data_IF_805144273481
#
_entry.id   IF_805144273481
#
_cell.length_a   1.000
_cell.length_b   1.000
_cell.length_c   1.000
_cell.angle_alpha   90.00
_cell.angle_beta   90.00
_cell.angle_gamma   90.00
#
_symmetry.space_group_name_H-M   'P 1'
#
loop_
_entity.id
_entity.type
_entity.pdbx_description
1 polymer ?
#
# COMPACT_ATOMS: atom_id res chain seq x y z
N UNK A 1 -5.25 -6.71 3.26
CA UNK A 1 -3.76 -6.84 3.61
C UNK A 1 -4.05 -7.91 4.63
N UNK A 2 -2.68 -8.60 4.17
CA UNK A 2 -2.46 -9.90 5.45
C UNK A 2 -2.00 -9.35 7.05
N UNK A 3 -1.88 -9.48 7.92
CA UNK A 3 -1.72 -8.88 9.46
C UNK A 3 0.65 -9.25 9.23
N UNK A 4 1.09 -10.17 8.30
CA UNK A 4 1.88 -10.10 8.05
C UNK A 4 2.41 -9.04 7.15
N UNK A 5 1.57 -8.86 6.34
CA UNK A 5 1.93 -7.48 5.23
C UNK A 5 2.02 -6.53 5.87
N UNK A 6 1.19 -5.90 6.51
CA UNK A 6 1.56 -4.85 7.32
C UNK A 6 2.39 -4.35 8.63
N UNK A 7 2.85 -5.68 9.08
CA UNK A 7 4.03 -5.85 9.97
C UNK A 7 4.98 -5.62 9.44
N UNK A 8 5.60 -5.72 8.32
CA UNK A 8 6.63 -5.75 7.43
C UNK A 8 6.71 -4.37 6.81
N UNK A 9 5.72 -3.79 6.40
CA UNK A 9 5.11 -2.05 5.92
C UNK A 9 5.72 -1.23 7.50
N UNK A 10 4.96 -1.63 8.41
CA UNK A 10 5.26 -0.52 9.48
C UNK A 10 6.52 -0.74 10.58
N UNK A 11 7.19 -1.84 10.18
CA UNK A 11 8.62 -1.93 11.03
C UNK A 11 9.54 -0.92 9.78
N UNK A 12 8.98 -0.56 8.66
CA UNK A 12 10.30 0.62 8.24
C UNK A 12 9.81 1.81 8.76
N UNK A 13 8.24 2.36 9.19
CA UNK A 13 7.80 3.48 9.48
C UNK A 13 9.12 4.03 10.89
N UNK A 14 9.02 5.63 11.44
CA UNK A 14 9.59 5.84 11.69
C UNK A 14 8.82 5.91 13.00
N UNK A 15 9.31 5.78 14.24
CA UNK A 15 7.81 6.02 15.65
C UNK A 15 7.15 6.77 15.51
N UNK A 16 7.39 8.13 15.30
CA UNK A 16 6.47 9.17 14.74
C UNK A 16 5.01 8.50 14.18
N UNK A 17 5.56 8.65 13.33
CA UNK A 17 5.00 7.99 11.65
C UNK A 17 3.91 7.26 11.69
N UNK A 18 4.29 5.96 12.46
CA UNK A 18 3.80 4.78 12.44
C UNK A 18 2.74 3.89 12.54
N UNK A 19 2.22 5.16 13.66
CA UNK A 19 0.55 5.00 13.79
C UNK A 19 -0.15 5.61 12.77
N UNK A 20 -0.04 7.23 12.23
CA UNK A 20 -0.81 7.21 11.11
C UNK A 20 -0.67 7.10 9.90
N UNK A 21 1.15 6.06 9.72
CA UNK A 21 0.71 5.23 8.33
C UNK A 21 -0.41 3.86 8.56
N UNK A 22 -0.08 3.41 9.87
CA UNK A 22 -0.95 2.10 9.61
C UNK A 22 -2.53 2.74 9.73
N UNK A 23 -2.93 3.76 10.04
CA UNK A 23 -3.95 4.03 9.90
C UNK A 23 -4.67 4.17 8.53
N UNK A 24 -3.60 5.38 7.84
CA UNK A 24 -3.74 5.46 6.34
C UNK A 24 -3.82 4.25 5.55
N UNK A 25 -2.70 3.13 5.89
CA UNK A 25 -3.36 1.85 5.08
C UNK A 25 -4.49 0.99 5.24
N UNK A 26 -5.13 1.19 6.70
CA UNK A 26 -6.39 0.52 7.06
C UNK A 26 -6.90 1.18 5.80
N UNK A 27 -7.10 2.80 6.02
CA UNK A 27 -8.19 3.11 5.59
C UNK A 27 -8.34 2.98 4.25
N UNK A 28 -6.61 2.82 3.28
CA UNK A 28 -7.06 2.46 2.21
C UNK A 28 -7.43 1.15 1.99
N UNK A 29 -7.21 0.35 2.51
CA UNK A 29 -7.30 -1.10 2.38
C UNK A 29 -9.02 -1.52 2.20
N UNK A 30 -9.85 -0.11 3.54
CA UNK A 30 -11.13 -0.58 3.39
C UNK A 30 -11.31 -0.23 2.57
N UNK A 31 -11.43 1.30 2.15
CA UNK A 31 -11.98 2.05 0.84
C UNK A 31 -11.86 0.94 -0.03
N UNK A 32 -10.72 0.73 -0.48
CA UNK A 32 -10.63 -0.06 -1.73
C UNK A 32 -11.34 -1.84 -1.64
N UNK A 33 -11.41 -2.04 -0.48
CA UNK A 33 -12.68 -3.15 -0.28
C UNK A 33 -13.97 -3.05 -0.57
N UNK A 34 -14.36 -1.61 -0.36
CA UNK A 34 -15.88 -1.14 -0.82
C UNK A 34 -15.91 -1.57 -2.04
N UNK A 35 -15.05 -1.25 -3.04
CA UNK A 35 -15.29 -1.33 -4.07
C UNK A 35 -14.48 -2.87 -4.88
N UNK A 36 -14.94 -3.56 -4.11
CA UNK A 36 -14.43 -5.27 -4.26
C UNK A 36 -12.87 -5.28 -5.02
N UNK A 37 -12.08 -4.36 -4.55
CA UNK A 37 -10.52 -4.50 -4.64
C UNK A 37 -9.84 -5.00 -3.30
N UNK A 38 -9.33 -6.33 -3.78
CA UNK A 38 -8.26 -6.63 -2.52
C UNK A 38 -7.05 -6.56 -2.22
N UNK A 39 -6.67 -5.23 -1.50
CA UNK A 39 -5.14 -5.31 -1.49
C UNK A 39 -3.75 -6.34 -1.09
N UNK A 40 -4.93 -7.99 -0.74
CA UNK A 40 -4.15 -9.14 -0.36
C UNK A 40 -3.90 -9.72 -1.80
N UNK A 41 -4.63 -9.41 -2.75
CA UNK A 41 -4.45 -10.17 -3.45
C UNK A 41 -3.22 -10.80 -4.64
N UNK A 42 -2.37 -9.72 -4.26
CA UNK A 42 -1.00 -9.98 -4.82
C UNK A 42 -0.37 -11.34 -4.28
N UNK A 43 -0.40 -11.97 -3.07
CA UNK A 43 0.14 -12.70 -2.78
C UNK A 43 -0.39 -14.34 -3.11
N UNK A 44 -1.96 -14.28 -3.93
CA UNK A 44 -2.49 -14.98 -4.04
C UNK A 44 -1.65 -15.24 -5.88
N UNK A 45 -1.07 -14.36 -6.58
CA UNK A 45 -0.82 -14.14 -7.60
C UNK A 45 -0.34 -15.58 -8.38
N UNK A 46 0.92 -15.89 -7.70
CA UNK A 46 1.10 -17.16 -8.30
C UNK A 46 0.83 -17.93 -8.16
N UNK A 47 -0.14 -18.37 -7.36
CA UNK A 47 -0.90 -19.69 -7.36
C UNK A 47 -2.03 -19.46 -8.41
N UNK A 48 -2.42 -18.33 -8.73
CA UNK A 48 -3.62 -17.83 -9.36
C UNK A 48 -2.97 -17.88 -11.23
N UNK A 49 -2.24 -17.72 -11.28
CA UNK A 49 -1.48 -17.44 -12.31
C UNK A 49 -1.49 -19.41 -12.76
N UNK A 50 -0.89 -20.19 -11.75
CA UNK A 50 -1.16 -21.56 -12.27
C UNK A 50 -1.83 -22.34 -12.27
N UNK A 51 -2.84 -22.16 -11.75
CA UNK A 51 -4.36 -22.49 -11.60
C UNK A 51 -5.33 -22.24 -13.25
N UNK A 52 -4.94 -21.27 -13.46
CA UNK A 52 -4.89 -20.49 -14.62
C UNK A 52 -4.57 -21.61 -16.31
N UNK A 53 -3.76 -22.18 -15.87
CA UNK A 53 -3.21 -23.14 -16.76
C UNK A 53 -1.76 -22.64 -17.42
N UNK A 54 -0.69 -21.78 -16.66
CA UNK A 54 -0.02 -21.14 -17.14
C UNK A 54 1.31 -21.73 -16.73
N UNK A 55 2.15 -21.50 -17.11
CA UNK A 55 3.61 -22.29 -16.34
C UNK A 55 4.36 -20.99 -15.71
N UNK A 56 4.28 -21.03 -14.44
CA UNK A 56 4.86 -19.96 -13.88
C UNK A 56 6.65 -20.17 -13.59
N UNK A 57 7.32 -18.66 -14.38
CA UNK A 57 8.62 -18.29 -14.75
C UNK A 57 9.27 -17.67 -13.43
N UNK A 58 8.29 -17.20 -12.81
CA UNK A 58 9.44 -15.79 -11.76
C UNK A 58 8.13 -14.87 -11.40
N UNK A 59 8.90 -14.08 -10.22
CA UNK A 59 8.36 -12.90 -9.46
C UNK A 59 9.23 -12.91 -8.90
N UNK A 60 8.79 -11.08 -8.41
CA UNK A 60 9.25 -10.33 -7.62
C UNK A 60 8.78 -9.17 -6.86
N UNK A 61 9.17 -8.87 -5.89
CA UNK A 61 8.49 -7.97 -4.77
C UNK A 61 9.38 -6.68 -4.71
N UNK A 62 8.78 -6.12 -4.96
CA UNK A 62 9.01 -4.39 -5.39
C UNK A 62 8.78 -3.75 -4.18
N UNK A 63 9.51 -3.11 -2.67
CA UNK A 63 9.12 -2.14 -1.54
C UNK A 63 10.00 -1.72 -1.54
N UNK A 64 10.28 -0.03 -1.99
CA UNK A 64 11.24 0.78 -1.64
C UNK A 64 10.80 1.24 -0.09
N UNK A 65 11.83 1.92 0.37
CA UNK A 65 12.01 2.70 1.53
C UNK A 65 12.20 3.96 0.66
N UNK A 66 10.91 4.93 1.44
CA UNK A 66 11.24 5.92 1.33
C UNK A 66 11.17 7.50 2.28
N UNK A 67 11.79 8.48 2.40
CA UNK A 67 12.34 9.34 2.76
C UNK A 67 11.64 10.34 1.89
N UNK A 68 10.62 11.00 3.38
CA UNK A 68 9.14 12.46 3.05
C UNK A 68 9.99 13.50 2.95
N UNK A 69 9.23 14.32 2.18
CA UNK A 69 9.56 15.31 1.42
C UNK A 69 9.87 15.34 -0.08
N UNK A 70 9.91 13.49 -0.64
CA UNK A 70 10.35 13.28 -1.92
C UNK A 70 9.35 13.62 -2.82
N UNK A 71 9.85 14.44 -4.14
CA UNK A 71 9.22 14.85 -4.99
C UNK A 71 7.78 13.79 -5.93
N UNK A 72 8.38 12.87 -6.02
CA UNK A 72 7.57 11.58 -6.43
C UNK A 72 6.82 10.91 -5.15
N UNK A 73 5.82 11.19 -4.63
CA UNK A 73 5.52 10.41 -3.83
C UNK A 73 3.95 9.62 -3.65
N UNK A 74 4.25 8.18 -4.18
CA UNK A 74 2.94 7.55 -4.09
C UNK A 74 1.75 7.45 -3.33
N UNK A 75 2.47 7.54 -1.98
CA UNK A 75 0.76 7.27 -0.84
C UNK A 75 0.78 8.96 -0.78
N UNK A 76 1.42 9.89 -0.80
CA UNK A 76 0.98 11.50 -0.55
C UNK A 76 0.01 11.32 -1.58
N UNK A 77 0.32 11.26 -2.92
CA UNK A 77 -0.75 11.99 -4.61
C UNK A 77 -1.88 10.73 -4.21
N UNK A 78 -2.01 9.24 -3.69
CA UNK A 78 -2.90 8.34 -3.41
C UNK A 78 -3.94 9.68 -2.06
N UNK A 79 -3.02 9.73 -1.14
CA UNK A 79 -4.29 10.65 -0.18
C UNK A 79 -5.25 11.39 -0.35
N UNK A 80 -4.28 12.31 -1.41
CA UNK A 80 -4.50 14.03 -1.98
C UNK A 80 -5.40 13.29 -2.86
N UNK A 81 -5.85 12.05 -3.88
CA UNK A 81 -6.66 12.21 -4.77
C UNK A 81 -7.92 11.51 -3.96
N UNK A 82 -7.54 10.65 -2.97
CA UNK A 82 -8.93 9.68 -2.47
C UNK A 82 -9.49 10.72 -1.18
N UNK A 83 -9.07 11.51 -0.30
CA UNK A 83 -9.26 12.75 0.11
C UNK A 83 -11.17 12.73 0.03
N UNK A 84 -12.12 13.22 -0.65
CA UNK A 84 -13.28 12.81 -0.60
C UNK A 84 -14.06 11.60 0.18
N UNK A 85 -13.70 10.17 -0.75
CA UNK A 85 -14.25 9.33 -1.13
C UNK A 85 -14.04 9.09 0.68
N UNK A 86 -12.32 9.24 1.12
CA UNK A 86 -11.59 8.72 2.26
C UNK A 86 -12.90 9.46 4.09
N UNK A 87 -12.88 10.54 3.86
CA UNK A 87 -13.95 11.40 4.87
C UNK A 87 -15.07 10.61 4.54
N UNK A 88 -16.26 10.72 3.33
CA UNK A 88 -17.29 10.39 3.20
C UNK A 88 -17.49 9.06 3.70
N UNK A 89 -16.64 8.01 3.33
CA UNK A 89 -16.49 6.95 4.11
C UNK A 89 -16.55 6.54 5.67
N UNK A 90 -15.61 7.60 6.30
CA UNK A 90 -15.95 7.70 7.68
C UNK A 90 -14.33 6.82 8.07
N UNK A 91 -13.57 6.99 6.99
CA UNK A 91 -12.74 5.69 7.21
C UNK A 91 -11.58 6.62 8.01
N UNK A 92 -11.23 8.22 7.21
CA UNK A 92 -10.55 8.88 7.64
C UNK A 92 -11.10 10.18 8.06
N UNK A 93 -10.90 11.23 9.15
CA UNK A 93 -10.92 12.43 8.87
C UNK A 93 -10.09 13.76 8.14
N UNK A 94 -10.37 15.04 7.68
CA UNK A 94 -9.96 15.59 6.88
C UNK A 94 -8.33 16.16 7.74
N UNK A 95 -8.47 16.34 9.24
CA UNK A 95 -7.35 16.17 9.85
C UNK A 95 -6.01 15.56 10.43
N UNK A 96 -7.14 13.76 10.04
CA UNK A 96 -6.14 12.64 10.04
C UNK A 96 -5.13 12.84 8.85
N UNK A 97 -6.31 13.29 7.54
CA UNK A 97 -5.32 13.13 5.92
C UNK A 97 -4.47 14.30 5.89
N UNK A 98 -4.61 15.31 6.29
CA UNK A 98 -4.03 16.75 7.05
C UNK A 98 -2.66 16.27 7.41
N UNK A 99 -2.57 15.40 8.53
CA UNK A 99 -1.62 15.38 9.41
C UNK A 99 -0.40 13.64 8.66
N UNK A 100 -1.16 12.83 7.79
CA UNK A 100 -0.65 12.27 7.54
C UNK A 100 0.17 12.64 5.90
N UNK A 101 -0.86 13.67 5.36
CA UNK A 101 0.12 14.40 4.55
C UNK A 101 1.74 15.44 4.32
N UNK A 102 1.03 15.60 6.28
CA UNK A 102 2.47 16.48 6.87
C UNK A 102 3.37 15.56 6.45
N UNK A 103 3.44 14.25 7.22
CA UNK A 103 4.21 13.61 7.84
C UNK A 103 4.73 13.02 6.59
N UNK A 104 4.17 12.95 5.23
CA UNK A 104 5.07 12.63 3.58
C UNK A 104 5.94 13.91 3.50
N UNK A 105 5.35 14.59 3.87
CA UNK A 105 6.49 15.76 3.59
C UNK A 105 7.73 15.59 4.49
N UNK A 106 7.94 15.41 5.46
CA UNK A 106 8.99 15.72 6.94
C UNK A 106 10.14 15.00 6.54
N UNK A 107 11.66 15.29 6.46
CA UNK A 107 12.56 14.78 5.81
C UNK A 107 13.09 13.94 7.08
N UNK A 108 12.18 14.01 7.92
CA UNK A 108 12.56 13.06 9.37
C UNK A 108 11.73 11.61 9.17
N UNK A 109 10.40 11.30 8.28
CA UNK A 109 9.83 10.50 8.45
C UNK A 109 10.36 9.44 7.60
N UNK A 110 10.30 7.80 7.60
CA UNK A 110 10.63 7.27 6.21
C UNK A 110 9.25 6.33 6.56
N UNK A 111 9.42 5.43 5.75
CA UNK A 111 8.25 4.59 5.21
C UNK A 111 7.82 3.64 3.84
N UNK A 112 7.18 2.57 3.94
CA UNK A 112 7.37 2.02 2.37
C UNK A 112 5.75 2.45 1.89
N UNK A 113 5.84 3.16 0.89
CA UNK A 113 4.52 3.74 0.43
C UNK A 113 3.73 2.36 -0.73
N UNK A 114 4.11 1.22 -0.60
CA UNK A 114 3.75 0.47 -1.20
C UNK A 114 4.35 -1.04 -1.45
N UNK A 115 3.62 -1.95 -1.48
CA UNK A 115 4.43 -3.09 -1.85
C UNK A 115 3.78 -4.04 -3.30
N UNK A 116 4.90 -4.16 -3.64
CA UNK A 116 4.37 -4.35 -5.37
C UNK A 116 4.76 -5.85 -5.97
N UNK A 117 3.84 -6.22 -5.88
CA UNK A 117 3.99 -7.94 -6.62
C UNK A 117 3.84 -8.01 -8.34
N UNK A 118 4.86 -8.67 -8.95
CA UNK A 118 4.91 -9.37 -10.05
C UNK A 118 5.29 -10.22 -10.10
N UNK A 119 4.48 -11.01 -11.29
CA UNK A 119 4.75 -12.28 -11.52
C UNK A 119 4.77 -12.51 -13.15
N UNK A 120 5.54 -13.77 -14.00
CA UNK A 120 5.28 -13.55 -14.90
C UNK A 120 5.81 -15.28 -15.48
N UNK A 121 4.57 -15.66 -16.61
CA UNK A 121 4.47 -16.47 -16.65
C UNK A 121 4.71 -16.82 -17.98
N UNK A 122 4.60 -18.35 -18.98
CA UNK A 122 4.29 -18.74 -20.15
C UNK A 122 3.63 -19.71 -20.17
N UNK A 123 2.75 -20.03 -21.41
CA UNK A 123 2.35 -20.96 -22.20
C UNK A 123 2.71 -22.00 -22.54
N UNK A 124 2.44 -23.29 -21.48
CA UNK A 124 2.84 -24.58 -21.47
C UNK A 124 2.79 -24.91 -23.43
N UNK A 125 4.20 -25.82 -23.20
CA UNK A 125 4.49 -26.39 -24.98
C UNK A 125 3.18 -27.36 -25.11
#
# INVERSE_FOLDING_TARGET
>A
MSPQAMDLITRYHAPAARTLGDKGLRALAGLLAAVGADMGYASTLPGAVRRAGLELVGGEIHSPIVRGGGVQDFGRLTFMVLREPLVASGLMTHDEIDAFLRMTLDPESQYIPFVMTSVWARRPA
#
